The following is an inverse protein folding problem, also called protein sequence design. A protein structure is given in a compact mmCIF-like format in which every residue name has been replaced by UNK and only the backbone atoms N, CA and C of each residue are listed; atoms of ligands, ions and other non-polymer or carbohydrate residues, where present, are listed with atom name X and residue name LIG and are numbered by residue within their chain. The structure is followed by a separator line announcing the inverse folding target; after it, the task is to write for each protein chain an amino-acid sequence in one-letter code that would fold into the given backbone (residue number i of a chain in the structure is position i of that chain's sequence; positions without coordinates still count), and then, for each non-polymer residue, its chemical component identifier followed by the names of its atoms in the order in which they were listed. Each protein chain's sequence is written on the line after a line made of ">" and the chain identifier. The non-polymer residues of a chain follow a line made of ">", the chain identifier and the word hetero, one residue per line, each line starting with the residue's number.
data_IF_380518823877
#
_entry.id   IF_380518823877
#
_cell.length_a   1.000
_cell.length_b   1.000
_cell.length_c   1.000
_cell.angle_alpha   90.00
_cell.angle_beta   90.00
_cell.angle_gamma   90.00
#
_symmetry.space_group_name_H-M   'P 1'
#
loop_
_entity.id
_entity.type
_entity.pdbx_description
1 polymer ?
#
# COMPACT_ATOMS: atom_id res chain seq x y z
N UNK A 1 -4.41 -29.83 50.52
CA UNK A 1 -5.71 -30.41 51.02
C UNK A 1 -6.67 -30.70 50.01
N UNK A 2 -7.49 -31.44 50.21
CA UNK A 2 -8.72 -32.33 49.23
C UNK A 2 -7.83 -33.65 48.07
N UNK A 3 -7.43 -34.32 49.22
CA UNK A 3 -8.72 -35.22 49.58
C UNK A 3 -9.09 -36.45 48.64
N UNK A 4 -9.17 -37.33 49.02
CA UNK A 4 -9.71 -38.68 48.07
C UNK A 4 -11.30 -38.92 48.18
N UNK A 5 -11.78 -38.96 47.49
CA UNK A 5 -13.26 -38.98 47.46
C UNK A 5 -13.43 -41.00 46.72
N UNK A 6 -13.54 -41.94 47.03
CA UNK A 6 -14.01 -43.35 46.88
C UNK A 6 -15.00 -43.44 46.52
N UNK A 7 -14.95 -43.87 44.49
CA UNK A 7 -16.15 -44.14 43.58
C UNK A 7 -16.13 -45.66 43.38
N UNK A 8 -15.79 -46.36 44.64
CA UNK A 8 -15.75 -48.27 44.07
C UNK A 8 -17.11 -48.89 44.17
N UNK A 9 -18.40 -48.83 43.53
CA UNK A 9 -19.11 -49.24 44.01
C UNK A 9 -20.29 -49.20 43.02
N UNK A 10 -20.06 -49.86 42.02
CA UNK A 10 -21.11 -50.10 41.01
C UNK A 10 -21.72 -52.27 40.96
N UNK A 11 -22.80 -52.14 41.47
CA UNK A 11 -22.93 -53.61 41.53
C UNK A 11 -23.82 -54.35 39.97
N UNK A 12 -23.00 -55.30 39.56
CA UNK A 12 -23.44 -55.85 38.60
C UNK A 12 -23.96 -57.07 38.76
N UNK A 13 -25.82 -57.32 38.68
CA UNK A 13 -26.59 -58.25 38.47
C UNK A 13 -27.68 -58.31 37.86
N UNK A 14 -28.52 -59.35 37.72
CA UNK A 14 -29.44 -60.03 36.70
C UNK A 14 -28.97 -59.78 35.24
N UNK A 15 -29.38 -60.63 34.26
CA UNK A 15 -29.84 -61.63 34.96
C UNK A 15 -31.50 -61.42 33.84
N UNK A 16 -31.05 -61.70 32.54
CA UNK A 16 -32.04 -61.12 31.43
C UNK A 16 -32.80 -62.31 31.31
N UNK A 17 -33.85 -62.55 31.57
CA UNK A 17 -35.16 -63.44 31.74
C UNK A 17 -35.86 -62.96 30.34
N UNK A 18 -35.84 -64.03 29.34
CA UNK A 18 -36.56 -63.80 28.26
C UNK A 18 -37.73 -63.76 28.60
N UNK A 19 -38.55 -62.26 28.95
CA UNK A 19 -40.14 -62.45 28.53
C UNK A 19 -40.07 -62.41 27.36
N UNK A 20 -41.38 -62.97 26.98
CA UNK A 20 -42.18 -63.43 25.86
C UNK A 20 -43.20 -62.08 25.73
N UNK A 21 -42.26 -60.68 25.15
CA UNK A 21 -42.93 -59.44 24.51
C UNK A 21 -43.88 -59.77 23.36
N UNK A 22 -44.93 -59.00 23.25
CA UNK A 22 -45.96 -60.04 22.36
C UNK A 22 -45.42 -59.12 21.36
N UNK A 23 -45.17 -59.37 20.42
CA UNK A 23 -44.62 -59.05 18.78
C UNK A 23 -45.48 -57.79 18.29
N UNK A 24 -46.66 -57.91 18.26
CA UNK A 24 -47.44 -56.83 18.32
C UNK A 24 -47.53 -55.01 18.66
N UNK A 25 -47.06 -55.88 19.85
CA UNK A 25 -46.62 -54.67 20.89
C UNK A 25 -45.42 -53.76 20.37
N UNK A 26 -44.53 -54.72 20.24
CA UNK A 26 -42.96 -54.31 19.35
C UNK A 26 -43.10 -53.23 17.68
N UNK A 27 -43.90 -54.02 17.12
CA UNK A 27 -44.54 -53.53 16.09
C UNK A 27 -45.45 -51.80 16.14
N UNK A 28 -45.86 -51.44 16.92
CA UNK A 28 -46.80 -50.64 17.31
C UNK A 28 -45.77 -49.66 17.22
N UNK A 29 -45.18 -50.03 18.44
CA UNK A 29 -44.00 -48.78 19.01
C UNK A 29 -42.62 -47.98 18.08
N UNK A 30 -42.62 -49.27 17.36
CA UNK A 30 -41.81 -49.14 15.67
C UNK A 30 -42.43 -48.43 14.93
N UNK A 31 -44.06 -48.55 14.28
CA UNK A 31 -44.66 -47.44 13.41
C UNK A 31 -44.69 -45.83 13.83
N UNK A 32 -45.14 -45.86 15.52
CA UNK A 32 -45.25 -44.60 16.17
C UNK A 32 -44.18 -43.87 15.76
N UNK A 33 -42.72 -44.56 15.76
CA UNK A 33 -41.09 -44.00 15.86
C UNK A 33 -41.06 -43.64 14.25
N UNK A 34 -41.52 -44.53 13.54
CA UNK A 34 -41.42 -44.42 11.74
C UNK A 34 -42.08 -43.23 11.46
N UNK A 35 -43.44 -43.39 11.74
CA UNK A 35 -44.13 -41.90 11.62
C UNK A 35 -43.83 -40.69 12.55
N UNK A 36 -43.29 -40.09 13.16
CA UNK A 36 -42.62 -39.05 13.75
C UNK A 36 -41.40 -39.07 12.94
N UNK A 37 -41.08 -39.65 12.40
CA UNK A 37 -39.69 -39.64 11.51
C UNK A 37 -39.36 -39.30 10.45
N UNK A 38 -41.22 -39.67 9.60
CA UNK A 38 -41.39 -38.87 8.38
C UNK A 38 -41.81 -37.66 8.71
N UNK A 39 -42.68 -37.38 9.96
CA UNK A 39 -43.35 -35.84 9.78
C UNK A 39 -41.91 -35.22 10.51
N UNK A 40 -40.97 -35.62 10.70
CA UNK A 40 -39.70 -34.73 11.39
C UNK A 40 -39.22 -34.38 10.27
N UNK A 41 -38.77 -35.29 9.04
CA UNK A 41 -38.35 -35.09 7.54
C UNK A 41 -39.05 -34.04 7.14
N UNK A 42 -40.72 -33.96 7.21
CA UNK A 42 -41.30 -33.10 6.12
C UNK A 42 -41.12 -31.75 6.26
N UNK A 43 -40.58 -31.24 7.58
CA UNK A 43 -40.61 -30.39 8.17
C UNK A 43 -39.06 -29.29 7.89
N UNK A 44 -38.23 -30.53 7.58
CA UNK A 44 -36.80 -30.35 7.33
C UNK A 44 -36.67 -29.73 5.69
N UNK A 45 -37.48 -30.49 4.75
CA UNK A 45 -37.05 -30.02 3.49
C UNK A 45 -37.61 -29.07 3.20
N UNK A 46 -38.43 -27.81 3.85
CA UNK A 46 -39.60 -26.72 3.61
C UNK A 46 -38.38 -25.27 3.67
N UNK A 47 -37.49 -25.12 4.25
CA UNK A 47 -36.77 -24.38 4.43
C UNK A 47 -35.06 -23.76 3.61
N UNK A 48 -35.27 -25.15 2.84
CA UNK A 48 -33.53 -24.49 2.12
C UNK A 48 -33.82 -24.79 0.37
N UNK A 49 -34.59 -24.12 0.13
CA UNK A 49 -35.08 -23.48 -1.32
C UNK A 49 -33.88 -22.17 -1.02
N UNK A 50 -32.78 -21.92 -1.05
CA UNK A 50 -32.08 -20.54 -0.47
C UNK A 50 -30.60 -20.31 -1.36
N UNK A 51 -30.30 -21.40 -2.49
CA UNK A 51 -29.49 -21.24 -3.50
C UNK A 51 -27.98 -20.84 -3.29
N UNK A 52 -27.90 -22.01 -3.19
CA UNK A 52 -26.19 -21.92 -3.52
C UNK A 52 -26.00 -23.02 -5.14
N UNK A 53 -25.23 -22.28 -5.99
CA UNK A 53 -25.16 -22.83 -7.35
C UNK A 53 -23.57 -23.46 -7.24
N UNK A 54 -23.53 -24.99 -6.82
CA UNK A 54 -22.69 -25.64 -7.07
C UNK A 54 -22.88 -26.06 -8.32
N UNK A 55 -21.45 -25.85 -9.00
CA UNK A 55 -21.17 -26.30 -10.21
C UNK A 55 -20.33 -27.57 -10.53
N UNK A 56 -20.75 -28.77 -10.61
CA UNK A 56 -20.31 -29.92 -10.74
C UNK A 56 -19.07 -29.71 -12.00
N UNK A 57 -17.67 -30.46 -11.83
CA UNK A 57 -16.76 -30.25 -12.59
C UNK A 57 -16.85 -31.16 -13.95
N UNK A 58 -16.67 -30.81 -14.91
CA UNK A 58 -16.85 -31.41 -16.13
C UNK A 58 -15.04 -31.51 -16.71
N UNK A 59 -15.09 -32.96 -16.90
CA UNK A 59 -13.30 -33.71 -17.02
C UNK A 59 -12.99 -33.53 -18.85
N UNK A 60 -13.34 -32.30 -18.80
CA UNK A 60 -12.76 -32.09 -20.26
C UNK A 60 -11.02 -32.49 -20.92
N UNK A 61 -10.80 -33.83 -20.70
CA UNK A 61 -9.56 -34.09 -21.55
C UNK A 61 -9.81 -34.27 -22.98
N UNK A 62 -9.36 -32.97 -23.26
CA UNK A 62 -8.80 -32.83 -24.86
C UNK A 62 -8.20 -31.38 -25.36
N UNK A 63 -7.62 -32.04 -26.42
CA UNK A 63 -7.40 -31.26 -27.70
C UNK A 63 -6.83 -29.32 -27.44
N UNK A 64 -5.67 -29.35 -27.79
CA UNK A 64 -4.50 -28.45 -28.25
C UNK A 64 -5.43 -27.38 -29.62
N UNK A 65 -5.61 -26.25 -29.14
CA UNK A 65 -5.24 -25.13 -30.60
C UNK A 65 -4.90 -24.09 -29.77
N UNK A 66 -4.01 -23.15 -30.82
CA UNK A 66 -3.45 -21.91 -31.05
C UNK A 66 -4.70 -20.81 -30.80
N UNK A 67 -4.49 -19.36 -30.13
CA UNK A 67 -5.21 -18.61 -29.83
C UNK A 67 -4.52 -17.36 -28.94
N UNK A 68 -3.33 -16.60 -29.31
CA UNK A 68 -2.55 -16.35 -28.36
C UNK A 68 -2.44 -14.28 -28.86
N UNK A 69 -3.89 -13.69 -28.78
CA UNK A 69 -3.87 -12.41 -29.22
C UNK A 69 -4.94 -11.44 -28.24
N UNK A 70 -5.51 -11.88 -27.25
CA UNK A 70 -6.45 -11.53 -25.94
C UNK A 70 -6.27 -10.01 -25.20
N UNK A 71 -4.94 -10.25 -24.69
CA UNK A 71 -4.10 -9.48 -23.81
C UNK A 71 -4.40 -8.22 -23.64
N UNK A 72 -3.64 -7.34 -24.85
CA UNK A 72 -3.58 -5.90 -25.71
C UNK A 72 -4.40 -5.12 -25.08
N UNK A 73 -5.53 -5.77 -25.41
CA UNK A 73 -7.07 -5.04 -25.06
C UNK A 73 -7.37 -4.42 -24.22
N UNK A 74 -7.61 -5.35 -23.04
CA UNK A 74 -7.90 -5.17 -21.74
C UNK A 74 -7.08 -4.15 -21.06
N UNK A 75 -5.56 -4.32 -21.38
CA UNK A 75 -4.71 -2.99 -20.86
C UNK A 75 -5.16 -1.87 -21.12
N UNK A 76 -5.32 -1.75 -22.36
CA UNK A 76 -5.51 -0.34 -22.73
C UNK A 76 -7.36 0.40 -22.07
N UNK A 77 -7.94 -0.59 -21.63
CA UNK A 77 -9.09 -0.26 -21.90
C UNK A 77 -9.15 0.41 -19.83
N UNK A 78 -8.00 -0.40 -19.08
CA UNK A 78 -8.16 -0.06 -17.90
C UNK A 78 -7.57 1.81 -17.94
N UNK A 79 -6.14 1.72 -18.88
CA UNK A 79 -5.56 2.99 -19.06
C UNK A 79 -6.40 4.14 -19.48
N UNK A 80 -7.44 4.29 -20.32
CA UNK A 80 -8.76 5.07 -20.79
C UNK A 80 -9.71 5.30 -19.22
N UNK A 81 -10.15 4.14 -18.61
CA UNK A 81 -11.27 4.36 -17.53
C UNK A 81 -10.44 5.24 -16.13
N UNK A 82 -8.89 5.20 -16.44
CA UNK A 82 -8.28 5.75 -14.99
C UNK A 82 -8.37 7.22 -15.31
N UNK A 83 -8.89 8.49 -16.66
CA UNK A 83 -8.03 9.82 -16.49
C UNK A 83 -8.56 10.53 -16.02
N UNK A 84 -10.38 10.82 -15.50
CA UNK A 84 -11.17 12.07 -15.72
C UNK A 84 -12.07 12.08 -14.40
N UNK A 85 -11.68 11.36 -13.77
CA UNK A 85 -12.51 11.33 -12.37
C UNK A 85 -11.43 12.05 -11.60
N UNK A 86 -11.84 13.42 -10.85
CA UNK A 86 -11.06 13.96 -9.76
C UNK A 86 -11.94 13.42 -8.57
N UNK A 87 -11.30 12.38 -8.27
CA UNK A 87 -11.79 11.70 -7.11
C UNK A 87 -11.31 12.43 -5.66
N UNK A 88 -12.81 12.90 -5.30
CA UNK A 88 -12.18 13.86 -4.13
C UNK A 88 -11.87 12.90 -2.93
N UNK A 89 -10.85 13.32 -2.45
CA UNK A 89 -10.38 12.79 -1.21
C UNK A 89 -10.51 12.88 0.23
N UNK A 90 -11.58 13.76 0.69
CA UNK A 90 -12.09 14.46 1.38
C UNK A 90 -13.49 13.36 1.73
N UNK A 91 -13.95 13.14 0.43
CA UNK A 91 -15.22 12.36 0.45
C UNK A 91 -15.29 11.06 1.42
N UNK A 92 -16.39 10.98 2.29
CA UNK A 92 -16.59 10.28 3.60
C UNK A 92 -16.78 8.57 3.04
N UNK A 93 -17.07 8.40 1.81
CA UNK A 93 -17.96 7.29 1.31
C UNK A 93 -16.19 6.92 0.63
N UNK A 94 -15.37 7.36 0.20
CA UNK A 94 -14.14 6.99 -0.57
C UNK A 94 -13.74 5.00 -0.10
N UNK A 95 -14.07 4.04 -0.76
CA UNK A 95 -13.88 2.52 -1.16
C UNK A 95 -12.32 2.61 -1.64
N UNK A 96 -11.99 1.29 -0.23
CA UNK A 96 -10.58 1.10 -0.36
C UNK A 96 -9.91 0.86 -1.70
N UNK A 97 -10.53 0.10 -2.85
CA UNK A 97 -9.76 0.26 -3.87
C UNK A 97 -9.50 1.71 -4.61
N UNK A 98 -10.36 2.59 -4.17
CA UNK A 98 -10.66 4.15 -4.77
C UNK A 98 -9.07 4.57 -4.17
N UNK A 99 -9.02 4.69 -2.42
CA UNK A 99 -7.98 5.26 -1.98
C UNK A 99 -6.67 4.70 -2.08
N UNK A 100 -6.42 2.87 -2.29
CA UNK A 100 -5.30 2.50 -3.44
C UNK A 100 -4.98 3.11 -4.67
N UNK A 101 -5.77 3.38 -5.14
CA UNK A 101 -5.80 3.84 -6.99
C UNK A 101 -5.11 5.26 -6.37
N UNK A 102 -5.56 6.20 -5.91
CA UNK A 102 -5.27 7.72 -5.77
C UNK A 102 -3.87 7.44 -5.24
N UNK A 103 -3.31 6.99 -3.87
CA UNK A 103 -2.10 6.86 -3.93
C UNK A 103 -0.91 6.24 -4.19
N UNK A 104 -1.77 4.96 -5.25
CA UNK A 104 -0.71 4.87 -6.80
C UNK A 104 -0.69 5.98 -8.01
N UNK A 105 -1.35 6.53 -7.34
CA UNK A 105 -1.58 7.73 -9.16
C UNK A 105 -0.71 9.11 -8.30
N UNK A 106 -0.67 9.79 -7.22
CA UNK A 106 -0.02 10.68 -6.30
C UNK A 106 1.44 9.98 -6.28
N UNK A 107 1.54 9.28 -5.91
CA UNK A 107 3.07 8.38 -5.90
C UNK A 107 3.53 8.50 -7.39
N UNK A 108 2.83 8.64 -8.48
CA UNK A 108 3.97 8.54 -9.68
C UNK A 108 3.87 9.59 -10.21
N UNK A 109 2.92 10.83 -9.73
CA UNK A 109 3.29 11.93 -10.12
C UNK A 109 3.84 12.65 -9.11
N UNK A 110 4.42 12.49 -7.75
CA UNK A 110 5.71 12.73 -7.34
C UNK A 110 6.67 12.39 -8.13
N UNK A 111 7.19 11.19 -8.26
CA UNK A 111 7.98 10.59 -9.03
C UNK A 111 7.84 11.09 -10.84
N UNK A 112 7.24 12.07 -11.40
CA UNK A 112 7.17 12.84 -12.38
C UNK A 112 8.06 13.90 -12.12
N UNK A 113 7.44 14.79 -10.62
CA UNK A 113 8.32 15.99 -10.59
C UNK A 113 9.29 15.43 -10.25
N UNK A 114 9.74 14.63 -9.33
CA UNK A 114 11.38 14.13 -9.04
C UNK A 114 11.94 14.57 -10.46
N UNK A 115 11.52 13.95 -10.83
CA UNK A 115 12.34 13.56 -12.44
C UNK A 115 12.50 14.97 -13.39
N UNK A 116 11.58 15.72 -12.93
CA UNK A 116 11.50 17.26 -13.72
C UNK A 116 12.76 18.29 -13.26
N UNK A 117 12.14 18.03 -12.11
CA UNK A 117 12.98 18.74 -10.86
C UNK A 117 15.03 18.35 -11.46
N UNK A 118 15.19 16.71 -11.26
CA UNK A 118 16.15 16.26 -11.43
C UNK A 118 16.99 16.87 -13.15
N UNK A 119 15.98 16.85 -13.76
CA UNK A 119 16.42 17.65 -15.29
C UNK A 119 16.49 18.96 -15.28
N UNK A 120 15.76 19.64 -14.63
CA UNK A 120 15.66 21.29 -14.07
C UNK A 120 16.99 21.67 -13.54
N UNK A 121 17.95 20.70 -12.89
CA UNK A 121 19.29 20.79 -12.20
C UNK A 121 19.71 20.99 -12.92
N UNK A 122 20.04 19.63 -13.86
CA UNK A 122 21.19 19.42 -14.75
C UNK A 122 20.96 20.59 -15.95
N UNK A 123 19.91 20.98 -16.50
CA UNK A 123 19.82 21.92 -17.42
C UNK A 123 20.84 23.05 -17.02
N UNK A 124 20.27 24.03 -16.00
CA UNK A 124 20.99 24.88 -14.87
C UNK A 124 22.53 24.78 -14.87
N UNK A 125 22.68 23.72 -14.73
CA UNK A 125 24.33 23.35 -14.21
C UNK A 125 24.95 23.57 -16.00
N UNK A 126 24.30 22.83 -17.04
CA UNK A 126 24.79 22.88 -18.11
C UNK A 126 25.10 24.29 -18.48
N UNK A 127 23.70 25.14 -18.43
CA UNK A 127 23.90 26.77 -19.07
C UNK A 127 24.89 27.40 -17.71
N UNK A 128 25.07 26.88 -16.87
CA UNK A 128 26.18 27.57 -15.63
C UNK A 128 27.63 27.48 -16.11
N UNK A 129 27.82 25.95 -16.84
CA UNK A 129 29.11 25.60 -18.11
C UNK A 129 29.09 26.30 -18.71
N UNK A 130 28.12 26.48 -19.88
CA UNK A 130 28.43 26.82 -20.57
C UNK A 130 28.43 28.79 -20.63
N UNK A 131 27.74 29.58 -19.54
CA UNK A 131 28.40 30.44 -19.17
C UNK A 131 29.62 30.86 -18.90
N UNK A 132 30.30 29.90 -18.23
CA UNK A 132 31.71 29.79 -17.51
C UNK A 132 32.20 29.93 -18.77
N UNK A 133 32.37 28.86 -19.32
CA UNK A 133 33.14 28.17 -20.87
C UNK A 133 33.12 30.07 -21.77
N UNK A 134 31.87 30.56 -21.88
CA UNK A 134 32.17 32.02 -22.27
C UNK A 134 32.98 32.43 -22.40
N UNK A 135 32.63 33.30 -20.75
CA UNK A 135 33.41 34.03 -19.81
C UNK A 135 34.84 33.70 -19.93
N UNK A 136 35.26 32.56 -19.67
CA UNK A 136 36.48 32.29 -20.08
C UNK A 136 37.26 32.24 -21.52
N UNK A 137 36.32 31.53 -22.51
CA UNK A 137 36.50 31.90 -24.38
C UNK A 137 36.49 33.90 -24.19
N UNK A 138 36.08 34.70 -23.44
CA UNK A 138 36.04 35.45 -23.36
C UNK A 138 37.15 36.49 -22.73
N UNK A 139 37.65 35.77 -21.86
CA UNK A 139 38.93 36.24 -20.88
C UNK A 139 40.07 35.87 -21.79
N UNK A 140 39.82 34.74 -22.40
CA UNK A 140 40.77 33.80 -23.30
C UNK A 140 41.30 34.55 -24.62
N UNK A 141 40.30 34.90 -24.99
CA UNK A 141 39.94 36.29 -26.24
C UNK A 141 40.40 37.68 -26.23
N UNK A 142 39.96 38.33 -24.41
CA UNK A 142 41.04 39.34 -24.19
C UNK A 142 42.50 38.99 -23.44
N UNK A 143 42.67 37.90 -23.22
CA UNK A 143 44.19 37.30 -22.44
C UNK A 143 44.54 37.12 -23.88
N UNK A 144 44.17 36.74 -24.99
CA UNK A 144 45.05 35.79 -26.47
C UNK A 144 45.16 37.34 -27.24
N UNK A 145 44.69 38.23 -26.86
CA UNK A 145 44.81 39.97 -27.48
C UNK A 145 45.59 40.31 -26.89
N UNK A 146 46.14 40.46 -25.39
CA UNK A 146 46.85 40.63 -24.70
C UNK A 146 48.27 40.24 -25.06
N UNK A 147 48.12 38.63 -25.11
CA UNK A 147 49.35 37.95 -25.15
C UNK A 147 49.51 37.62 -26.37
N UNK A 148 48.62 37.81 -27.51
CA UNK A 148 49.56 37.89 -29.15
C UNK A 148 49.92 39.67 -29.38
N UNK A 149 49.54 40.49 -28.36
CA UNK A 149 50.42 41.53 -28.34
C UNK A 149 51.64 41.57 -27.75
N UNK A 150 51.26 40.87 -26.29
CA UNK A 150 52.95 40.11 -25.66
C UNK A 150 53.71 39.04 -26.43
N UNK A 151 52.77 37.79 -26.68
CA UNK A 151 54.24 36.81 -27.40
C UNK A 151 54.03 37.43 -28.88
N UNK A 152 54.07 38.55 -29.75
CA UNK A 152 54.44 38.97 -30.57
C UNK A 152 55.90 39.75 -29.99
N UNK A 153 55.70 39.83 -28.64
CA UNK A 153 57.17 40.10 -28.19
C UNK A 153 57.59 38.71 -27.50
N UNK A 154 56.78 37.61 -26.93
CA UNK A 154 57.87 36.83 -26.30
C UNK A 154 57.77 35.51 -27.01
N UNK A 155 56.81 34.78 -28.51
CA UNK A 155 57.02 34.01 -29.16
C UNK A 155 58.49 34.41 -29.61
N UNK A 156 58.93 35.17 -29.35
CA UNK A 156 60.52 35.74 -29.90
C UNK A 156 60.97 34.66 -29.30
N UNK A 157 60.60 33.71 -28.10
CA UNK A 157 61.51 33.43 -26.62
C UNK A 157 61.11 31.59 -26.77
N UNK A 158 60.45 31.20 -27.06
CA UNK A 158 59.96 29.91 -26.75
C UNK A 158 58.57 29.42 -27.63
N UNK A 159 58.31 27.87 -27.86
CA UNK A 159 58.14 26.84 -26.71
C UNK A 159 58.63 25.27 -26.88
N UNK A 160 58.96 24.81 -25.66
CA UNK A 160 60.09 23.47 -25.12
C UNK A 160 59.22 22.36 -24.67
N UNK A 161 59.07 21.43 -25.06
CA UNK A 161 58.86 19.86 -24.29
C UNK A 161 57.15 19.64 -23.62
N UNK A 162 56.39 18.93 -22.96
CA UNK A 162 56.33 17.18 -23.43
C UNK A 162 54.95 17.01 -22.91
N UNK A 163 54.60 15.56 -23.26
CA UNK A 163 53.05 14.85 -23.09
C UNK A 163 52.78 13.47 -22.73
N UNK A 164 51.53 12.99 -22.28
CA UNK A 164 51.13 11.79 -22.43
C UNK A 164 50.51 11.03 -20.94
N UNK A 165 49.27 10.40 -21.13
CA UNK A 165 48.54 9.21 -19.78
C UNK A 165 47.40 9.41 -18.71
N UNK A 166 47.31 8.58 -18.00
CA UNK A 166 46.05 7.80 -18.34
C UNK A 166 45.42 6.76 -17.02
N UNK A 167 44.50 6.03 -16.67
CA UNK A 167 44.30 4.66 -15.98
C UNK A 167 42.74 4.56 -15.30
N UNK A 168 42.42 3.29 -14.74
CA UNK A 168 40.29 2.71 -14.33
C UNK A 168 40.52 1.94 -13.28
N UNK A 169 39.15 1.21 -12.81
CA UNK A 169 38.40 0.18 -11.57
C UNK A 169 36.93 -0.02 -12.03
N UNK A 170 36.48 -1.11 -11.41
CA UNK A 170 35.74 -2.18 -10.46
C UNK A 170 34.32 -2.04 -9.81
N UNK A 171 33.19 -3.44 -9.55
CA UNK A 171 33.64 -4.87 -8.44
C UNK A 171 32.02 -5.36 -8.10
N UNK A 172 31.76 -5.96 -7.19
CA UNK A 172 30.48 -7.15 -6.82
C UNK A 172 30.29 -7.49 -5.56
N UNK A 173 29.63 -8.38 -5.28
CA UNK A 173 28.05 -9.32 -5.45
C UNK A 173 27.26 -10.03 -3.59
N UNK A 174 26.11 -10.51 -3.71
CA UNK A 174 25.23 -11.21 -2.67
C UNK A 174 24.81 -13.03 -2.50
N UNK A 175 23.63 -13.12 -0.96
CA UNK A 175 23.25 -14.52 -1.05
C UNK A 175 22.49 -14.77 0.14
N UNK A 176 21.87 -16.57 0.23
CA UNK A 176 20.13 -16.91 1.00
C UNK A 176 20.11 -18.49 2.09
N UNK A 177 19.43 -19.03 2.52
CA UNK A 177 18.92 -20.17 3.65
C UNK A 177 17.11 -21.03 3.59
N UNK A 178 16.90 -22.30 4.75
CA UNK A 178 16.01 -23.15 5.39
C UNK A 178 15.45 -23.93 6.22
N UNK A 179 14.06 -24.70 6.30
CA UNK A 179 13.21 -25.72 7.57
C UNK A 179 12.42 -27.05 7.61
N UNK A 180 11.74 -27.10 8.80
CA UNK A 180 10.27 -28.44 8.61
C UNK A 180 9.92 -29.00 10.64
N UNK A 181 9.52 -30.06 11.30
CA UNK A 181 8.16 -31.81 10.75
C UNK A 181 7.74 -32.31 12.09
N UNK A 182 6.34 -33.46 12.08
CA UNK A 182 5.61 -34.24 13.33
C UNK A 182 4.89 -36.14 13.05
N UNK A 183 3.56 -36.48 13.36
CA UNK A 183 2.62 -37.11 14.70
C UNK A 183 1.94 -38.15 15.09
N UNK A 184 1.35 -38.71 15.93
CA UNK A 184 0.81 -40.02 17.01
C UNK A 184 -0.62 -40.59 17.87
N UNK A 185 -1.35 -41.64 17.87
CA UNK A 185 -2.56 -42.39 18.85
C UNK A 185 -2.74 -43.86 19.48
N UNK A 186 -3.53 -44.65 19.92
CA UNK A 186 -5.31 -45.26 20.30
C UNK A 186 -5.06 -46.62 21.14
N UNK A 187 -5.86 -47.79 21.98
CA UNK A 187 -7.93 -47.93 22.46
C UNK A 187 -7.96 -48.95 23.47
N UNK A 188 -9.01 -50.24 23.99
CA UNK A 188 -10.34 -50.56 24.10
C UNK A 188 -10.86 -51.54 25.67
N UNK A 189 -11.62 -52.14 26.44
CA UNK A 189 -12.93 -53.36 25.79
C UNK A 189 -13.72 -54.19 27.20
N UNK A 190 -15.10 -55.13 27.58
CA UNK A 190 -15.43 -55.46 28.60
C UNK A 190 -16.98 -56.54 28.61
N UNK A 191 -17.84 -57.28 29.13
CA UNK A 191 -18.54 -58.27 30.22
C UNK A 191 -19.97 -59.07 30.52
N UNK A 192 -20.53 -59.91 30.89
CA UNK A 192 -22.24 -60.92 31.18
C UNK A 192 -22.42 -61.96 32.42
N UNK A 193 -23.70 -62.41 32.90
CA UNK A 193 -23.98 -63.38 33.90
C UNK A 193 -25.81 -63.83 34.43
N UNK A 194 -26.05 -65.15 34.66
CA UNK A 194 -27.48 -66.35 35.30
C UNK A 194 -28.05 -67.30 36.06
N UNK A 195 -29.48 -67.75 36.57
CA UNK A 195 -30.38 -69.26 36.98
C UNK A 195 -31.37 -68.74 37.77
N UNK A 196 -31.49 -68.41 39.24
CA UNK A 196 -32.58 -69.15 40.45
C UNK A 196 -33.81 -68.03 40.46
N UNK A 197 -34.94 -69.01 39.48
CA UNK A 197 -35.82 -67.37 39.07
C UNK A 197 -37.83 -67.81 39.33
N UNK A 198 -38.51 -68.73 38.85
CA UNK A 198 -39.72 -68.69 38.85
C UNK A 198 -41.04 -67.94 39.44
N UNK A 199 -40.87 -68.55 40.85
CA UNK A 199 -42.05 -68.38 41.64
C UNK A 199 -42.24 -66.56 41.60
N UNK A 200 -41.29 -65.84 42.07
CA UNK A 200 -41.08 -64.48 42.33
C UNK A 200 -41.83 -63.38 41.22
N UNK A 201 -41.97 -64.17 40.27
CA UNK A 201 -42.46 -63.26 38.73
C UNK A 201 -44.02 -62.95 38.68
N UNK A 202 -44.71 -64.31 39.78
CA UNK A 202 -46.13 -63.59 39.30
C UNK A 202 -46.87 -62.97 40.70
N UNK A 203 -46.10 -62.36 41.54
CA UNK A 203 -46.13 -61.47 42.58
C UNK A 203 -45.38 -60.05 42.59
N UNK A 204 -44.23 -60.23 41.57
CA UNK A 204 -43.58 -59.32 41.11
C UNK A 204 -44.48 -58.47 39.44
N UNK A 205 -45.12 -59.52 39.22
CA UNK A 205 -46.45 -58.83 37.81
C UNK A 205 -46.74 -57.79 38.40
N UNK A 206 -47.75 -58.07 39.32
CA UNK A 206 -48.95 -56.76 39.78
C UNK A 206 -48.05 -55.65 40.31
N UNK A 207 -46.64 -55.69 40.84
CA UNK A 207 -45.98 -54.41 41.65
C UNK A 207 -44.73 -54.17 39.89
N UNK A 208 -44.59 -54.79 39.38
CA UNK A 208 -44.38 -54.35 38.04
C UNK A 208 -45.04 -53.57 37.18
N UNK A 209 -46.68 -53.68 37.22
CA UNK A 209 -47.38 -52.81 36.72
C UNK A 209 -47.52 -51.59 37.42
N UNK A 210 -47.93 -51.59 38.73
CA UNK A 210 -48.11 -50.09 38.87
C UNK A 210 -46.43 -49.30 38.64
N UNK A 211 -45.20 -50.02 39.31
CA UNK A 211 -43.70 -49.77 38.97
C UNK A 211 -43.46 -49.39 37.10
N UNK A 212 -43.81 -49.97 36.05
CA UNK A 212 -44.05 -49.88 34.35
C UNK A 212 -44.75 -48.47 34.55
N UNK A 213 -45.91 -48.08 35.22
CA UNK A 213 -46.79 -46.70 35.13
C UNK A 213 -46.13 -45.63 35.65
N UNK A 214 -45.50 -45.91 37.13
CA UNK A 214 -44.95 -44.53 37.67
C UNK A 214 -43.10 -44.51 36.96
N UNK A 215 -42.52 -45.52 36.75
CA UNK A 215 -41.47 -45.89 35.83
C UNK A 215 -41.67 -44.74 34.27
N UNK A 216 -42.92 -45.17 33.47
CA UNK A 216 -43.19 -44.48 32.17
C UNK A 216 -43.46 -42.91 32.43
N UNK A 217 -44.00 -42.43 33.85
CA UNK A 217 -44.24 -41.26 34.29
C UNK A 217 -43.05 -40.49 34.79
N UNK A 218 -42.40 -40.99 35.27
CA UNK A 218 -41.10 -40.40 35.60
C UNK A 218 -39.96 -40.72 34.27
N UNK A 219 -40.10 -41.35 33.00
CA UNK A 219 -39.29 -41.62 32.01
C UNK A 219 -40.04 -40.13 30.68
N UNK A 220 -41.11 -40.22 31.19
CA UNK A 220 -41.83 -38.67 30.39
C UNK A 220 -41.21 -37.92 30.83
N UNK A 221 -41.11 -37.31 31.92
CA UNK A 221 -40.54 -36.21 32.80
C UNK A 221 -39.24 -36.47 32.66
N UNK A 222 -38.53 -37.08 32.53
CA UNK A 222 -37.09 -37.16 32.24
C UNK A 222 -36.92 -36.79 30.81
N UNK A 223 -37.52 -37.14 29.95
CA UNK A 223 -37.55 -37.29 28.38
C UNK A 223 -37.96 -35.70 27.98
N UNK A 224 -38.68 -35.04 28.71
CA UNK A 224 -39.47 -33.61 28.65
C UNK A 224 -38.06 -32.60 29.24
N UNK A 225 -37.36 -32.87 30.35
CA UNK A 225 -36.59 -32.53 30.80
C UNK A 225 -35.12 -32.30 29.76
N UNK A 226 -35.15 -33.25 29.59
CA UNK A 226 -34.09 -33.72 28.36
C UNK A 226 -34.24 -32.66 26.96
N UNK A 227 -35.50 -32.58 26.38
CA UNK A 227 -35.79 -32.02 25.57
C UNK A 227 -35.85 -30.76 25.57
N UNK A 228 -36.16 -30.46 27.01
CA UNK A 228 -35.98 -28.89 27.22
C UNK A 228 -34.37 -28.23 27.48
N UNK A 229 -33.70 -29.10 27.91
CA UNK A 229 -32.38 -28.69 28.02
C UNK A 229 -31.51 -29.00 26.58
N UNK A 230 -31.91 -29.83 25.40
CA UNK A 230 -31.48 -30.03 24.15
C UNK A 230 -31.85 -28.52 23.61
N UNK A 231 -33.09 -27.87 24.04
CA UNK A 231 -33.68 -27.22 23.25
C UNK A 231 -32.88 -25.63 23.55
N UNK A 232 -32.18 -25.85 25.31
CA UNK A 232 -31.18 -24.80 25.54
C UNK A 232 -30.12 -24.72 25.49
N UNK A 233 -29.58 -25.56 25.25
CA UNK A 233 -28.42 -25.78 24.77
C UNK A 233 -28.15 -25.83 23.21
N UNK A 234 -29.27 -25.58 22.52
CA UNK A 234 -29.26 -25.31 20.90
C UNK A 234 -29.07 -23.74 20.92
N UNK A 235 -30.77 -23.42 21.58
CA UNK A 235 -30.60 -21.69 21.44
C UNK A 235 -28.81 -20.91 22.16
N UNK A 236 -28.24 -21.61 23.26
CA UNK A 236 -27.47 -20.93 23.73
C UNK A 236 -25.86 -21.19 22.28
N UNK A 237 -26.25 -22.64 21.74
CA UNK A 237 -25.15 -22.71 20.21
C UNK A 237 -25.74 -21.80 19.07
N UNK A 238 -26.92 -21.28 19.01
CA UNK A 238 -27.03 -20.22 17.89
C UNK A 238 -26.59 -18.95 18.75
N UNK A 239 -26.87 -18.61 19.41
CA UNK A 239 -26.43 -17.01 20.34
C UNK A 239 -24.82 -17.35 20.39
N UNK A 240 -23.91 -17.95 20.45
CA UNK A 240 -22.58 -17.66 20.50
C UNK A 240 -22.02 -17.77 18.58
N UNK A 241 -22.61 -18.76 18.29
CA UNK A 241 -22.36 -18.52 16.65
C UNK A 241 -22.47 -17.14 16.40
N UNK A 242 -24.16 -16.42 16.50
CA UNK A 242 -24.10 -15.38 16.07
C UNK A 242 -22.99 -14.20 16.64
N UNK A 243 -22.83 -14.23 18.38
CA UNK A 243 -21.25 -13.64 18.95
C UNK A 243 -19.88 -13.67 18.16
N UNK A 244 -19.74 -14.79 17.27
CA UNK A 244 -18.79 -15.20 16.58
C UNK A 244 -18.65 -14.49 15.21
N UNK A 245 -19.77 -14.76 14.85
CA UNK A 245 -19.39 -13.89 13.51
C UNK A 245 -19.65 -12.80 13.08
N UNK A 246 -20.17 -11.90 14.52
CA UNK A 246 -20.36 -10.14 14.49
C UNK A 246 -18.73 -10.14 14.86
N UNK A 247 -18.36 -10.91 16.10
CA UNK A 247 -16.53 -10.41 16.47
C UNK A 247 -16.16 -10.56 15.06
N UNK A 248 -15.99 -11.19 13.87
CA UNK A 248 -15.55 -11.77 13.12
C UNK A 248 -15.88 -10.52 12.04
N UNK A 249 -16.56 -10.11 12.01
CA UNK A 249 -17.41 -9.14 10.96
C UNK A 249 -16.82 -7.65 11.29
N UNK A 250 -16.66 -7.32 12.98
CA UNK A 250 -16.25 -6.16 13.65
C UNK A 250 -14.50 -6.66 13.24
N UNK A 251 -13.98 -7.28 13.38
CA UNK A 251 -12.36 -7.90 13.01
C UNK A 251 -11.77 -7.61 11.91
N UNK A 252 -12.65 -7.50 10.71
CA UNK A 252 -12.77 -7.41 9.32
C UNK A 252 -12.72 -5.77 9.18
N UNK A 253 -13.87 -5.93 9.44
CA UNK A 253 -14.07 -3.60 9.43
C UNK A 253 -12.75 -3.21 10.05
N UNK A 254 -12.62 -3.33 11.59
CA UNK A 254 -11.54 -2.22 12.09
C UNK A 254 -9.93 -3.20 10.94
N UNK A 255 -10.00 -3.87 10.67
CA UNK A 255 -8.89 -4.41 9.49
C UNK A 255 -8.80 -3.48 8.47
N UNK A 256 -9.97 -3.18 7.55
CA UNK A 256 -10.04 -2.73 6.59
C UNK A 256 -9.90 -1.14 6.70
N UNK A 257 -10.16 -0.44 8.14
CA UNK A 257 -9.91 0.69 8.44
C UNK A 257 -8.99 1.06 9.10
N UNK A 258 -7.98 0.66 9.31
CA UNK A 258 -6.76 0.16 9.73
C UNK A 258 -5.85 0.51 8.37
N UNK A 259 -6.20 -0.13 7.22
CA UNK A 259 -5.57 -0.41 5.87
C UNK A 259 -5.94 0.77 5.00
N UNK A 260 -7.29 1.59 5.40
CA UNK A 260 -7.76 2.43 5.12
C UNK A 260 -6.98 4.59 5.22
N UNK A 261 -7.13 4.32 6.86
CA UNK A 261 -6.28 5.03 7.63
C UNK A 261 -4.56 5.42 7.26
N UNK A 262 -3.99 4.28 6.84
CA UNK A 262 -2.74 4.16 6.12
C UNK A 262 -2.48 4.68 4.74
N UNK A 263 -3.53 4.24 4.09
CA UNK A 263 -3.98 4.70 2.61
C UNK A 263 -3.55 6.16 2.56
N UNK A 264 -4.37 6.70 3.30
CA UNK A 264 -4.92 8.55 3.38
C UNK A 264 -3.51 9.16 3.84
N UNK A 265 -2.53 8.65 5.42
CA UNK A 265 -1.90 8.76 5.71
C UNK A 265 -0.59 9.11 4.67
N UNK A 266 -0.52 8.05 3.67
CA UNK A 266 0.71 8.04 2.77
C UNK A 266 0.08 8.62 1.46
N UNK A 267 -0.94 9.10 1.01
CA UNK A 267 -1.65 9.87 0.49
C UNK A 267 -0.83 11.26 0.75
N UNK A 268 -1.20 11.50 2.01
CA UNK A 268 -0.84 13.07 2.45
C UNK A 268 0.43 13.29 2.62
N UNK A 269 1.54 12.52 2.44
CA UNK A 269 2.87 12.58 2.95
C UNK A 269 3.62 12.86 1.33
N UNK A 270 2.72 12.06 0.22
CA UNK A 270 3.19 12.40 -1.18
C UNK A 270 2.31 13.52 -1.48
N UNK A 271 1.16 14.02 -0.99
CA UNK A 271 0.95 15.30 -1.55
C UNK A 271 1.67 16.35 -0.99
N UNK A 272 2.25 16.34 0.43
CA UNK A 272 3.10 17.38 1.14
C UNK A 272 4.52 17.36 -0.41
N UNK A 273 5.12 15.94 -0.40
CA UNK A 273 5.92 16.05 -1.20
C UNK A 273 5.83 16.79 -2.21
N UNK A 274 4.49 16.49 -3.00
CA UNK A 274 4.28 17.39 -4.25
C UNK A 274 4.39 18.32 -4.10
N UNK A 275 3.70 18.99 -3.33
CA UNK A 275 3.85 21.03 -3.01
C UNK A 275 5.39 21.17 -2.77
N UNK A 276 6.04 20.55 -2.17
CA UNK A 276 7.82 20.92 -2.32
C UNK A 276 8.11 20.89 -2.99
N UNK A 277 8.06 19.80 -4.34
CA UNK A 277 8.21 19.37 -5.40
C UNK A 277 8.63 20.60 -6.40
N UNK A 278 7.06 20.80 -6.28
CA UNK A 278 6.16 22.15 -7.53
C UNK A 278 6.96 23.06 -6.89
N UNK A 279 6.99 23.66 -5.50
CA UNK A 279 7.82 24.73 -5.24
C UNK A 279 8.89 25.13 -5.52
N UNK A 280 9.73 24.01 -5.88
CA UNK A 280 11.49 23.92 -6.14
C UNK A 280 11.37 24.10 -7.95
N UNK A 281 10.18 23.40 -8.58
CA UNK A 281 10.06 23.13 -9.67
C UNK A 281 10.01 24.63 -10.78
N UNK A 282 9.31 25.49 -9.41
CA UNK A 282 9.05 27.16 -9.93
C UNK A 282 10.07 27.79 -9.74
N UNK A 283 10.48 27.40 -8.78
CA UNK A 283 12.21 28.17 -8.57
C UNK A 283 13.29 28.05 -9.57
N UNK A 284 13.31 26.44 -9.82
CA UNK A 284 14.28 25.89 -10.85
C UNK A 284 14.22 26.74 -11.94
N UNK A 285 12.79 26.58 -12.25
CA UNK A 285 12.32 27.49 -13.89
C UNK A 285 12.68 29.05 -13.85
N UNK A 286 12.49 29.68 -12.64
CA UNK A 286 12.79 31.22 -12.53
C UNK A 286 14.27 31.32 -12.50
N UNK A 287 15.06 30.45 -11.66
CA UNK A 287 16.53 30.78 -11.41
C UNK A 287 17.61 29.97 -12.73
N UNK A 288 16.46 29.27 -13.96
CA UNK A 288 17.06 28.79 -15.23
C UNK A 288 16.64 29.90 -16.41
N UNK A 289 15.61 30.28 -16.17
CA UNK A 289 14.84 31.69 -17.31
C UNK A 289 16.30 33.05 -16.86
N UNK A 290 16.83 33.13 -15.63
CA UNK A 290 17.43 34.22 -14.99
C UNK A 290 19.12 33.55 -15.96
N UNK A 291 19.16 32.94 -16.03
CA UNK A 291 20.91 32.01 -16.65
C UNK A 291 20.59 32.21 -17.91
N UNK A 292 19.30 31.59 -18.30
CA UNK A 292 19.70 31.92 -19.92
C UNK A 292 19.60 33.02 -20.37
N UNK A 293 19.11 34.29 -19.57
CA UNK A 293 19.44 35.77 -20.01
C UNK A 293 21.01 35.83 -19.37
N UNK A 294 21.57 35.43 -18.70
CA UNK A 294 22.93 35.50 -18.33
C UNK A 294 23.73 34.82 -19.38
N UNK A 295 23.21 33.65 -20.08
CA UNK A 295 24.10 33.28 -21.39
C UNK A 295 24.07 33.91 -22.58
N UNK A 296 22.95 34.56 -22.55
CA UNK A 296 22.96 35.75 -23.68
C UNK A 296 23.91 37.18 -23.41
N UNK A 297 23.61 37.88 -22.09
CA UNK A 297 24.06 38.58 -21.94
C UNK A 297 25.58 38.53 -22.11
N UNK A 298 26.41 37.29 -21.78
CA UNK A 298 27.71 36.51 -21.91
C UNK A 298 27.91 36.42 -23.79
N UNK A 299 27.17 35.75 -23.99
CA UNK A 299 27.24 35.30 -25.60
C UNK A 299 27.46 36.75 -26.45
N UNK A 300 26.60 38.06 -26.25
CA UNK A 300 27.04 39.20 -27.01
C UNK A 300 28.46 39.89 -26.29
N UNK A 301 29.02 39.65 -24.97
CA UNK A 301 29.81 40.07 -24.57
C UNK A 301 31.61 39.34 -25.16
N UNK A 302 31.15 37.94 -25.72
CA UNK A 302 31.95 37.10 -26.75
C UNK A 302 31.77 37.77 -27.80
N UNK A 303 30.60 37.70 -28.44
CA UNK A 303 30.77 38.62 -30.27
C UNK A 303 31.30 39.97 -30.45
N UNK A 304 31.24 41.11 -29.23
CA UNK A 304 31.73 42.30 -28.94
C UNK A 304 33.41 41.77 -28.92
N UNK A 305 34.01 40.72 -28.44
CA UNK A 305 35.51 40.58 -27.86
C UNK A 305 35.98 40.21 -29.31
N UNK A 306 35.34 39.03 -29.64
CA UNK A 306 35.37 38.81 -31.17
C UNK A 306 35.61 39.98 -32.50
N UNK A 307 34.88 40.50 -32.07
CA UNK A 307 34.77 41.61 -33.47
C UNK A 307 36.08 42.28 -33.20
N UNK A 308 36.08 42.97 -31.66
CA UNK A 308 37.17 43.47 -31.34
C UNK A 308 38.64 43.40 -32.07
N UNK A 309 38.76 41.42 -31.58
CA UNK A 309 40.03 40.82 -32.15
C UNK A 309 39.93 40.75 -33.12
N UNK A 310 39.12 40.73 -34.11
CA UNK A 310 39.03 40.73 -35.77
C UNK A 310 39.53 42.02 -36.17
N UNK A 311 39.69 42.94 -35.26
CA UNK A 311 40.04 44.12 -35.99
C UNK A 311 41.83 44.41 -36.87
N UNK A 312 42.05 44.73 -37.89
CA UNK A 312 43.33 44.63 -38.37
C UNK A 312 44.36 45.15 -37.07
N UNK A 313 45.48 44.31 -36.81
CA UNK A 313 46.30 44.79 -35.71
C UNK A 313 47.34 46.26 -35.80
N UNK A 314 47.35 46.75 -37.08
CA UNK A 314 47.85 47.62 -37.72
C UNK A 314 46.72 48.78 -37.27
N UNK A 315 45.52 49.00 -37.38
CA UNK A 315 44.45 49.99 -37.31
C UNK A 315 44.49 49.67 -35.75
N UNK A 316 44.16 48.75 -34.96
CA UNK A 316 44.34 48.81 -33.48
C UNK A 316 45.53 49.70 -32.00
N UNK A 317 46.33 49.89 -33.17
CA UNK A 317 47.39 50.33 -32.67
C UNK A 317 47.22 51.88 -32.56
N UNK A 318 46.89 52.31 -34.06
CA UNK A 318 46.05 53.58 -34.50
C UNK A 318 45.26 54.13 -33.08
N UNK A 319 44.16 53.41 -33.03
CA UNK A 319 43.12 54.09 -32.42
C UNK A 319 43.56 54.03 -30.49
N UNK A 320 44.73 53.15 -29.87
CA UNK A 320 45.07 53.66 -28.72
C UNK A 320 46.06 54.85 -28.60
N UNK A 321 46.44 55.36 -29.50
CA UNK A 321 47.40 56.10 -29.58
C UNK A 321 46.43 57.45 -30.14
N UNK A 322 45.58 57.89 -30.78
CA UNK A 322 45.01 58.88 -30.86
C UNK A 322 44.15 59.08 -29.90
N UNK A 323 43.06 58.32 -28.78
CA UNK A 323 42.13 58.46 -27.83
C UNK A 323 43.49 59.02 -26.48
N UNK A 324 44.40 58.64 -26.70
CA UNK A 324 45.53 58.93 -25.35
C UNK A 324 45.70 60.58 -25.58
N UNK A 325 45.37 61.38 -26.81
CA UNK A 325 45.57 62.81 -26.58
C UNK A 325 44.47 63.42 -26.46
N UNK A 326 43.09 63.08 -26.95
CA UNK A 326 41.71 63.56 -26.71
C UNK A 326 41.32 63.86 -25.00
N UNK A 327 41.80 63.39 -24.45
CA UNK A 327 41.37 63.28 -22.87
C UNK A 327 42.45 64.21 -22.06
N UNK A 328 43.26 64.81 -22.41
CA UNK A 328 43.65 65.88 -21.81
C UNK A 328 42.82 67.06 -22.14
N UNK A 329 42.21 67.47 -22.84
CA UNK A 329 41.75 69.08 -22.93
C UNK A 329 40.15 68.94 -22.73
N UNK A 330 39.35 67.99 -21.74
CA UNK A 330 38.05 69.01 -21.25
C UNK A 330 38.34 69.41 -19.75
N UNK A 331 37.45 70.72 -19.63
CA UNK A 331 37.80 71.04 -18.11
C UNK A 331 36.42 70.81 -17.32
N UNK A 332 37.16 70.91 -15.86
CA UNK A 332 36.52 70.25 -14.36
C UNK A 332 35.18 70.93 -14.66
N UNK A 333 34.16 70.58 -15.29
CA UNK A 333 32.97 71.09 -14.86
C UNK A 333 32.33 70.84 -13.28
N UNK A 334 32.43 71.18 -12.71
CA UNK A 334 31.55 70.60 -11.09
C UNK A 334 30.22 70.91 -11.27
N UNK A 335 29.56 69.92 -11.62
CA UNK A 335 28.19 69.68 -11.35
C UNK A 335 27.23 69.24 -10.26
N UNK A 336 27.65 70.56 -9.58
CA UNK A 336 26.74 70.23 -8.15
C UNK A 336 24.84 70.25 -8.90
N UNK A 337 24.51 69.42 -9.16
CA UNK A 337 23.24 69.65 -9.30
C UNK A 337 22.00 68.78 -8.97
N UNK A 338 21.65 69.19 -7.79
CA UNK A 338 20.09 68.42 -7.44
C UNK A 338 19.14 67.79 -8.29
N UNK A 339 18.92 66.64 -8.12
CA UNK A 339 17.82 66.35 -8.74
C UNK A 339 16.92 65.55 -7.81
N UNK A 340 15.76 65.80 -7.40
CA UNK A 340 14.84 65.40 -6.38
C UNK A 340 14.09 64.08 -6.88
N UNK A 341 13.64 62.85 -6.47
CA UNK A 341 11.81 62.59 -6.26
C UNK A 341 11.26 61.97 -7.30
N UNK A 342 10.18 60.79 -7.05
CA UNK A 342 9.89 60.15 -8.15
C UNK A 342 11.12 58.93 -8.63
N UNK A 343 10.44 57.06 -8.05
CA UNK A 343 8.92 57.11 -7.22
C UNK A 343 9.77 55.72 -6.54
N UNK A 344 8.70 55.51 -5.51
CA UNK A 344 8.99 54.70 -4.50
C UNK A 344 7.91 53.58 -5.14
N UNK A 345 8.34 51.87 -5.35
CA UNK A 345 7.40 51.16 -5.35
C UNK A 345 7.69 50.08 -4.32
N UNK A 346 7.10 50.06 -3.18
CA UNK A 346 6.82 49.13 -2.11
C UNK A 346 6.58 47.92 -2.61
N UNK A 347 6.79 46.75 -3.54
CA UNK A 347 5.64 46.41 -2.82
C UNK A 347 5.91 44.85 -1.80
N UNK A 348 5.48 45.62 -1.02
CA UNK A 348 5.78 44.91 0.33
C UNK A 348 4.86 43.23 0.24
N UNK A 349 4.90 42.46 0.00
CA UNK A 349 4.50 40.78 -0.28
C UNK A 349 4.39 40.74 1.68
N UNK A 350 3.04 41.12 1.93
CA UNK A 350 2.75 40.70 3.56
C UNK A 350 2.91 38.91 3.28
N UNK A 351 4.07 38.09 3.92
CA UNK A 351 4.05 36.61 4.64
C UNK A 351 3.62 36.55 5.96
N UNK A 352 1.88 36.39 5.87
CA UNK A 352 1.59 36.00 7.59
C UNK A 352 1.91 35.38 8.50
N UNK A 353 2.36 36.07 9.69
CA UNK A 353 2.56 35.06 10.86
C UNK A 353 1.20 34.61 11.04
N UNK A 354 0.84 33.56 10.81
CA UNK A 354 0.06 33.10 11.23
C UNK A 354 0.31 31.83 12.40
N UNK A 355 1.38 32.34 13.14
CA UNK A 355 1.26 32.00 14.70
C UNK A 355 -0.30 31.32 15.19
N UNK A 356 -0.60 29.90 14.77
CA UNK A 356 -1.62 29.48 15.92
C UNK A 356 -1.68 28.41 16.36
N UNK A 357 -1.16 29.16 18.01
CA UNK A 357 -0.94 28.94 19.13
C UNK A 357 -2.01 27.55 19.30
N UNK A 358 -1.42 26.51 19.70
CA UNK A 358 -2.40 25.31 20.11
C UNK A 358 -1.69 23.85 21.24
N UNK A 359 -1.22 24.89 22.50
CA UNK A 359 -1.26 23.88 23.64
C UNK A 359 -2.92 23.93 24.45
N UNK A 360 -3.22 23.13 24.75
CA UNK A 360 -4.84 23.07 25.82
C UNK A 360 -5.18 21.78 25.87
N UNK A 361 -4.74 21.20 26.62
CA UNK A 361 -5.23 20.01 27.54
C UNK A 361 -5.27 18.44 26.72
#
# INVERSE_FOLDING_TARGET
>A
EFELMDASKVPSQGGFVAGLEDPDAILAQNQDVHQQLLESEADRHSSTLGGEKGGDGEIAVGSRKKGASGTGSQMMKEMLNNRESVIDLESENLTYFQAKAIRKQVQKDCELLRNRVRMLRQEMDRSRKKIEETRKKTSDIMELKLQNDLRYQEKLLLEKEREESGGPTTLKMEERLKVTEDIKQKRFHIFAEKKREVEQYKQEYARNKQFLASYRHQYQKQNFERKLKVKQDLALGHQKKAQFLEQKRRQAQRETDTIMEKNRNEIQVFEQEAETLEQVEAELLKKLQETQKKERDVFVKLETAMIDASIPKKQRVVSLVGNSLASINQPSVNSNRQHMVVSEVEEASAVENLSSNRQGQ
#
